data_IF_936607233977
#
_entry.id   IF_936607233977
#
_cell.length_a   1.000
_cell.length_b   1.000
_cell.length_c   1.000
_cell.angle_alpha   90.00
_cell.angle_beta   90.00
_cell.angle_gamma   90.00
#
_symmetry.space_group_name_H-M   'P 1'
#
loop_
_entity.id
_entity.type
_entity.pdbx_description
1 polymer ?
#
# COMPACT_ATOMS: atom_id res chain seq x y z
N UNK A 1 14.28 -2.24 -11.87
CA UNK A 1 12.86 -1.83 -13.33
C UNK A 1 12.07 -3.57 -12.39
N UNK A 2 10.55 -3.20 -12.67
CA UNK A 2 9.76 -3.95 -12.55
C UNK A 2 10.17 -5.44 -13.28
N UNK A 3 9.74 -6.48 -12.97
CA UNK A 3 10.46 -7.26 -13.78
C UNK A 3 8.68 -8.15 -14.14
N UNK A 4 8.72 -8.85 -15.15
CA UNK A 4 7.40 -9.45 -15.87
C UNK A 4 7.35 -10.92 -15.96
N UNK A 5 7.87 -10.79 -14.25
CA UNK A 5 7.55 -12.52 -13.84
C UNK A 5 5.98 -12.74 -13.75
N UNK A 6 4.92 -11.23 -13.39
CA UNK A 6 3.88 -10.99 -13.52
C UNK A 6 3.95 -10.97 -11.88
N UNK A 7 4.88 -10.94 -11.02
CA UNK A 7 5.07 -10.67 -9.45
C UNK A 7 4.38 -9.41 -9.25
N UNK A 8 4.06 -8.74 -8.38
CA UNK A 8 3.74 -7.81 -7.62
C UNK A 8 5.53 -7.21 -7.51
N UNK A 9 5.76 -6.22 -7.33
CA UNK A 9 6.74 -5.74 -7.07
C UNK A 9 6.87 -4.49 -5.66
N UNK A 10 8.33 -4.40 -5.14
CA UNK A 10 7.54 -3.08 -4.30
C UNK A 10 7.99 -1.77 -4.71
N UNK A 11 7.13 -1.20 -4.59
CA UNK A 11 6.83 -0.10 -5.29
C UNK A 11 5.22 0.09 -6.09
N UNK A 12 5.01 -1.03 -6.26
CA UNK A 12 3.67 -1.23 -7.15
C UNK A 12 2.33 -0.95 -6.03
N UNK A 13 1.02 -0.33 -6.11
CA UNK A 13 0.00 -0.31 -5.68
C UNK A 13 -0.93 -1.69 -6.25
N UNK A 14 -1.33 -2.28 -5.57
CA UNK A 14 -2.14 -3.62 -6.02
C UNK A 14 -3.28 -3.41 -5.59
N UNK A 15 -4.40 -3.57 -6.43
CA UNK A 15 -5.88 -3.80 -5.39
C UNK A 15 -5.62 -5.21 -5.02
N UNK A 16 -6.68 -5.59 -3.88
CA UNK A 16 -7.06 -6.54 -2.77
C UNK A 16 -7.99 -6.24 -1.49
N UNK A 17 -8.53 -7.37 -1.89
CA UNK A 17 -9.93 -7.13 -0.45
C UNK A 17 -8.96 -6.81 1.05
N UNK A 18 -9.48 -6.17 1.64
CA UNK A 18 -9.34 -5.29 3.11
C UNK A 18 -9.99 -5.50 3.95
N UNK A 19 -9.71 -7.02 5.04
CA UNK A 19 -10.59 -6.42 6.16
C UNK A 19 -10.50 -5.28 6.72
N UNK A 20 -11.85 -4.57 7.09
CA UNK A 20 -11.86 -4.07 8.71
C UNK A 20 -11.40 -4.24 9.42
N UNK A 21 -10.90 -2.95 10.37
CA UNK A 21 -9.98 -3.35 11.96
C UNK A 21 -11.29 -4.13 12.82
N UNK A 22 -12.23 -3.47 13.04
CA UNK A 22 -13.25 -3.53 13.72
C UNK A 22 -14.30 -4.77 13.49
N UNK A 23 -14.07 -5.07 12.35
CA UNK A 23 -15.20 -6.59 11.92
C UNK A 23 -14.45 -7.25 10.78
N UNK A 24 -13.60 -8.58 11.02
CA UNK A 24 -12.61 -9.51 9.88
C UNK A 24 -13.64 -9.74 8.77
N UNK A 25 -15.05 -10.58 9.31
CA UNK A 25 -15.92 -10.69 8.45
C UNK A 25 -16.01 -9.46 7.37
N UNK A 26 -16.03 -8.45 7.44
CA UNK A 26 -16.08 -7.42 6.56
C UNK A 26 -14.69 -6.89 6.06
N UNK A 27 -14.93 -6.52 5.02
CA UNK A 27 -14.00 -5.65 4.05
C UNK A 27 -14.53 -5.08 2.81
N UNK A 28 -13.19 -4.54 2.20
CA UNK A 28 -13.92 -3.66 0.32
C UNK A 28 -12.39 -3.96 -0.11
N UNK A 29 -12.91 -4.03 -1.67
CA UNK A 29 -11.32 -3.67 -2.21
C UNK A 29 -10.29 -2.41 -2.11
N UNK A 30 -9.42 -2.14 -1.76
CA UNK A 30 -8.72 -1.06 -1.49
C UNK A 30 -7.29 -1.14 -2.49
N UNK A 31 -6.84 -0.12 -2.42
CA UNK A 31 -5.52 0.11 -3.19
C UNK A 31 -4.16 -0.22 -2.17
N UNK A 32 -3.61 -0.91 -2.04
CA UNK A 32 -2.66 -1.44 -1.20
C UNK A 32 -0.83 -1.23 -1.72
N UNK A 33 -0.12 -0.37 -1.26
CA UNK A 33 1.35 -0.44 -1.81
C UNK A 33 1.89 -1.64 -1.35
N UNK A 34 3.07 -2.60 -2.22
CA UNK A 34 3.79 -3.44 -2.19
C UNK A 34 4.64 -2.87 -1.64
N UNK A 35 5.22 -3.32 -0.17
CA UNK A 35 7.20 -2.67 0.33
C UNK A 35 7.69 -3.50 0.30
N UNK A 36 7.66 -5.17 0.34
CA UNK A 36 8.15 -6.15 0.50
C UNK A 36 7.30 -7.47 0.19
N UNK A 37 8.19 -8.42 0.07
CA UNK A 37 7.87 -9.53 0.21
C UNK A 37 7.99 -11.12 1.20
N UNK A 38 7.45 -11.83 1.64
CA UNK A 38 7.81 -12.81 2.81
C UNK A 38 7.69 -14.48 2.12
N UNK A 39 8.60 -14.70 1.68
CA UNK A 39 8.03 -15.85 0.54
C UNK A 39 6.45 -15.80 -0.28
N UNK A 40 6.21 -16.59 -0.42
CA UNK A 40 4.55 -16.51 -1.50
C UNK A 40 3.43 -15.58 -1.03
N UNK A 41 4.03 -14.48 0.18
CA UNK A 41 3.29 -13.65 0.31
C UNK A 41 4.09 -12.29 0.14
N UNK A 42 3.12 -11.26 -0.10
CA UNK A 42 3.49 -9.88 -0.25
C UNK A 42 3.30 -9.23 1.16
N UNK A 43 3.91 -7.95 1.70
CA UNK A 43 3.83 -7.03 2.32
C UNK A 43 3.92 -5.72 2.20
N UNK A 44 2.34 -5.31 2.33
CA UNK A 44 1.64 -4.43 2.02
C UNK A 44 1.02 -3.21 2.77
N UNK A 45 0.96 -1.95 2.14
CA UNK A 45 0.53 -0.96 3.13
C UNK A 45 -1.00 -0.72 2.69
N UNK A 46 -2.25 -0.39 3.28
CA UNK A 46 -3.59 0.38 2.42
C UNK A 46 -3.20 1.66 2.41
N UNK A 47 -4.19 2.31 1.11
CA UNK A 47 -4.31 3.38 0.80
C UNK A 47 -5.79 3.91 1.08
N UNK A 48 -5.56 5.55 1.39
CA UNK A 48 -7.11 5.68 2.00
C UNK A 48 -6.84 7.34 0.76
N UNK A 49 -7.79 7.54 0.48
CA UNK A 49 -8.09 8.63 -0.48
C UNK A 49 -9.05 9.99 0.36
N UNK A 50 -9.54 9.51 1.75
CA UNK A 50 -10.11 10.33 3.11
C UNK A 50 -9.29 11.46 3.42
N UNK A 51 -9.75 12.91 2.97
CA UNK A 51 -8.99 13.96 3.51
C UNK A 51 -8.56 14.09 5.06
N UNK A 52 -9.70 13.31 5.73
CA UNK A 52 -9.25 13.48 7.36
C UNK A 52 -8.10 12.70 7.85
N UNK A 53 -7.33 12.02 6.88
CA UNK A 53 -5.97 11.40 7.28
C UNK A 53 -4.86 12.04 7.48
N UNK A 54 -4.84 13.16 6.81
CA UNK A 54 -3.61 14.51 7.00
C UNK A 54 -3.77 14.74 8.30
N UNK A 55 -2.46 14.61 8.58
CA UNK A 55 -1.97 15.09 9.93
C UNK A 55 -2.11 13.76 10.96
N UNK A 56 -2.71 12.82 10.79
CA UNK A 56 -2.82 11.95 11.44
C UNK A 56 -1.21 11.14 11.90
N UNK A 57 -1.15 10.48 13.34
CA UNK A 57 -0.94 9.79 13.35
C UNK A 57 -0.13 8.14 12.73
N UNK A 58 0.37 7.69 12.47
CA UNK A 58 0.81 6.76 11.22
C UNK A 58 0.44 6.40 9.97
N UNK A 59 -0.03 7.87 9.84
CA UNK A 59 -0.47 8.58 8.00
C UNK A 59 0.56 9.17 7.23
N UNK A 60 0.90 8.90 6.28
CA UNK A 60 1.84 9.99 5.51
C UNK A 60 1.66 9.91 4.07
N UNK A 61 1.38 11.37 4.06
CA UNK A 61 0.59 11.96 2.39
C UNK A 61 1.61 11.60 1.47
N UNK A 62 0.95 10.69 0.08
CA UNK A 62 1.30 10.70 -1.15
C UNK A 62 1.50 11.50 -2.01
N UNK A 63 -0.50 12.26 -1.69
CA UNK A 63 -0.89 12.73 -2.81
C UNK A 63 -1.13 12.22 -3.94
N UNK A 64 -1.66 12.72 -5.11
CA UNK A 64 -2.40 11.90 -6.08
C UNK A 64 -2.04 11.04 -6.57
N UNK A 65 -2.78 9.68 -7.45
CA UNK A 65 -2.27 9.16 -8.34
C UNK A 65 -2.65 7.94 -8.99
N UNK A 66 -2.36 7.05 -9.79
CA UNK A 66 -3.12 6.44 -10.99
C UNK A 66 -3.70 5.16 -10.53
N UNK A 67 -3.70 5.31 -8.95
CA UNK A 67 -4.33 4.28 -8.46
C UNK A 67 -5.82 4.74 -7.51
N UNK A 68 -5.83 6.01 -8.41
CA UNK A 68 -7.45 6.37 -7.76
C UNK A 68 -7.65 7.08 -9.31
N UNK A 69 -8.53 6.58 -9.09
CA UNK A 69 -9.46 7.32 -10.87
C UNK A 69 -9.86 8.31 -10.90
N UNK A 70 -10.01 9.07 -9.39
CA UNK A 70 -10.43 10.62 -9.51
C UNK A 70 -9.24 11.30 -9.21
N UNK A 71 -7.82 10.84 -9.44
CA UNK A 71 -6.68 11.48 -8.83
C UNK A 71 -6.89 11.93 -7.82
N UNK A 72 -7.79 11.51 -7.07
CA UNK A 72 -7.83 12.64 -5.50
C UNK A 72 -5.90 12.47 -4.67
N UNK A 73 -5.76 13.37 -4.04
CA UNK A 73 -4.84 12.78 -3.05
C UNK A 73 -5.23 11.69 -2.11
N UNK A 74 -3.97 10.90 -1.69
CA UNK A 74 -3.67 9.89 -0.96
C UNK A 74 -2.87 9.65 0.00
N UNK A 75 -3.35 9.11 1.22
CA UNK A 75 -2.18 8.70 2.40
C UNK A 75 -2.47 7.38 2.24
N UNK A 76 -1.51 6.45 3.04
CA UNK A 76 -0.59 5.30 3.25
C UNK A 76 -0.55 4.93 4.92
N UNK A 77 -1.48 4.44 5.14
CA UNK A 77 -1.06 4.02 6.68
C UNK A 77 0.18 3.08 6.47
N UNK A 78 0.99 3.49 7.62
CA UNK A 78 2.21 3.41 7.94
C UNK A 78 2.25 2.47 9.37
N UNK A 79 1.07 1.99 10.02
CA UNK A 79 1.25 1.39 11.51
C UNK A 79 0.59 -0.17 11.18
N UNK A 80 0.30 -0.25 10.13
CA UNK A 80 -0.55 -1.62 9.80
C UNK A 80 0.17 -2.51 7.90
N UNK A 81 1.31 -2.99 8.62
CA UNK A 81 1.20 -4.35 7.66
C UNK A 81 0.33 -5.16 7.41
N UNK A 82 -0.27 -5.09 6.16
CA UNK A 82 -1.02 -6.78 5.75
C UNK A 82 -0.24 -7.56 4.96
N UNK A 83 -0.58 -8.87 5.39
CA UNK A 83 0.00 -10.03 4.34
C UNK A 83 -0.67 -10.43 3.48
N UNK A 84 -0.33 -10.11 2.23
CA UNK A 84 -1.67 -10.62 1.07
C UNK A 84 -1.20 -11.88 0.35
N UNK A 85 -2.00 -12.69 0.09
CA UNK A 85 -1.70 -13.66 -0.88
C UNK A 85 -1.41 -13.20 -2.17
N UNK A 86 -0.78 -13.82 -3.06
CA UNK A 86 -0.68 -13.28 -4.61
C UNK A 86 -1.26 -13.56 -5.63
N UNK A 87 -2.58 -14.85 -5.00
CA UNK A 87 -3.77 -15.09 -5.61
C UNK A 87 -4.64 -14.11 -5.28
N UNK A 88 -5.08 -13.59 -4.16
CA UNK A 88 -5.88 -12.50 -3.83
C UNK A 88 -5.97 -11.09 -4.69
N UNK A 89 -4.83 -10.89 -5.42
CA UNK A 89 -4.45 -9.53 -6.11
C UNK A 89 -5.23 -9.46 -7.42
N UNK A 90 -5.85 -8.19 -7.12
CA UNK A 90 -6.05 -7.85 -8.65
C UNK A 90 -5.69 -6.84 -9.09
N UNK A 91 -4.79 -7.38 -10.83
CA UNK A 91 -3.84 -6.32 -10.83
C UNK A 91 -4.33 -5.44 -11.98
N UNK A 92 -5.00 -4.11 -11.27
CA UNK A 92 -5.16 -3.24 -11.61
C UNK A 92 -3.99 -1.83 -10.89
N UNK A 93 -3.08 -2.77 -11.33
CA UNK A 93 -1.84 -1.91 -10.69
C UNK A 93 -1.08 -0.54 -10.84
N UNK A 94 -0.76 0.38 -10.14
CA UNK A 94 -0.05 1.55 -10.17
C UNK A 94 1.31 1.64 -9.89
N UNK A 95 2.18 1.89 -10.51
CA UNK A 95 3.67 2.08 -10.04
C UNK A 95 3.76 3.28 -9.24
N UNK A 96 4.28 3.54 -7.87
CA UNK A 96 4.75 4.44 -7.13
C UNK A 96 5.82 4.73 -7.73
N UNK A 97 5.86 6.39 -7.76
CA UNK A 97 7.34 7.13 -7.93
C UNK A 97 8.51 6.53 -6.93
N UNK A 98 9.65 6.55 -7.87
CA UNK A 98 11.03 6.51 -6.29
C UNK A 98 10.88 7.12 -5.30
N UNK A 99 11.02 8.28 -5.66
CA UNK A 99 10.99 9.42 -4.75
C UNK A 99 9.99 9.34 -3.69
N UNK A 100 8.42 8.95 -4.18
CA UNK A 100 7.16 8.57 -2.91
C UNK A 100 7.78 7.69 -2.33
N UNK A 101 8.33 6.46 -3.12
CA UNK A 101 8.29 4.99 -2.15
C UNK A 101 9.49 5.13 -1.85
N UNK A 102 10.49 5.95 -1.64
CA UNK A 102 12.11 6.33 -0.87
C UNK A 102 11.15 6.99 0.65
N UNK A 103 10.44 7.81 0.42
CA UNK A 103 9.82 8.48 1.82
C UNK A 103 9.01 6.99 3.01
N UNK A 104 8.09 6.53 1.82
CA UNK A 104 7.66 5.41 2.62
C UNK A 104 8.66 4.39 3.43
N UNK A 105 9.59 4.08 2.47
CA UNK A 105 10.43 3.13 2.98
C UNK A 105 11.37 3.32 4.45
N UNK A 106 11.60 4.55 4.28
CA UNK A 106 12.03 5.60 5.39
C UNK A 106 11.09 5.95 6.05
N UNK A 107 10.25 5.80 6.47
CA UNK A 107 9.29 6.58 7.41
C UNK A 107 9.24 4.69 8.17
N UNK A 108 9.12 3.69 7.36
CA UNK A 108 8.80 2.13 7.69
C UNK A 108 10.30 2.03 8.85
N UNK A 109 11.08 2.47 8.49
CA UNK A 109 12.46 2.29 8.71
C UNK A 109 12.60 2.71 10.19
N UNK A 110 12.37 4.12 10.28
CA UNK A 110 12.16 4.98 11.19
C UNK A 110 11.00 4.36 12.63
N UNK A 111 10.28 3.91 12.04
CA UNK A 111 8.97 3.43 13.08
C UNK A 111 8.99 2.04 13.49
N UNK A 112 9.49 1.32 12.38
CA UNK A 112 9.24 0.14 13.00
C UNK A 112 10.73 -0.68 12.63
N UNK A 113 12.05 -0.04 12.62
CA UNK A 113 13.44 -0.72 12.76
C UNK A 113 13.39 -1.46 11.95
N UNK A 114 12.71 -1.62 10.80
CA UNK A 114 12.79 -2.11 9.22
C UNK A 114 14.39 -1.91 9.24
N UNK A 115 15.50 -3.22 8.74
CA UNK A 115 16.77 -2.94 8.00
C UNK A 115 16.72 -3.93 6.69
#
# INVERSE_FOLDING_TARGET
>A
APQVDGRADPGEVVWTWVEYEDDPARGKDRPVLVVGRSGRRLLGLMLSSQSERDGQSGWLALGPGAWDREHRPSWVRLDRVLEVPEQGIRREGAVLDRARFDRVAQALRHDHGWR
#
